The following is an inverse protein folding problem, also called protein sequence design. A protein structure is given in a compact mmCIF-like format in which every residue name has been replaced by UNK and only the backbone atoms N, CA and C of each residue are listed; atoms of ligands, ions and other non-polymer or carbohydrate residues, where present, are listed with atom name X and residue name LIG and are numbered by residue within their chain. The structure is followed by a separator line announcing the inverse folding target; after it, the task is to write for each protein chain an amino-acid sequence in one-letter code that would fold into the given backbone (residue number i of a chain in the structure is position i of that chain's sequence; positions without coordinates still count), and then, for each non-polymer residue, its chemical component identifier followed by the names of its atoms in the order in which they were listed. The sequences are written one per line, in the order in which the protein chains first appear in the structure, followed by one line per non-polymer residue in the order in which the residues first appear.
data_IF_412846772364
#
_entry.id   IF_412846772364
#
_cell.length_a   1.000
_cell.length_b   1.000
_cell.length_c   1.000
_cell.angle_alpha   90.00
_cell.angle_beta   90.00
_cell.angle_gamma   90.00
#
_symmetry.space_group_name_H-M   'P 1'
#
loop_
_entity.id
_entity.type
_entity.pdbx_description
1 polymer ?
#
# COMPACT_ATOMS: atom_id res chain seq x y z
N UNK A 1 -21.45 13.07 9.36
CA UNK A 1 -20.62 12.68 9.64
C UNK A 1 -19.80 11.91 8.51
N UNK A 2 -20.24 10.94 7.81
CA UNK A 2 -19.83 9.70 7.02
C UNK A 2 -19.77 10.60 5.05
N UNK A 3 -20.18 11.79 5.17
CA UNK A 3 -20.07 12.32 3.93
C UNK A 3 -19.16 13.58 3.88
N UNK A 4 -18.62 13.84 5.08
CA UNK A 4 -17.30 14.20 5.15
C UNK A 4 -16.13 13.69 5.10
N UNK A 5 -15.51 12.43 5.59
CA UNK A 5 -15.13 11.98 5.90
C UNK A 5 -15.11 10.79 4.61
N UNK A 6 -15.66 10.51 3.64
CA UNK A 6 -15.51 10.59 2.58
C UNK A 6 -14.77 11.10 1.44
N UNK A 7 -15.23 12.53 1.23
CA UNK A 7 -14.72 13.66 0.71
C UNK A 7 -13.10 13.95 1.42
N UNK A 8 -13.01 13.49 2.54
CA UNK A 8 -11.51 13.58 2.81
C UNK A 8 -10.71 12.49 2.27
N UNK A 9 -10.85 11.48 2.31
CA UNK A 9 -10.19 10.28 2.12
C UNK A 9 -10.54 10.08 0.27
N UNK A 10 -11.40 10.71 -0.72
CA UNK A 10 -11.14 10.79 -2.21
C UNK A 10 -10.30 12.17 -2.52
N UNK A 11 -10.41 13.08 -1.90
CA UNK A 11 -9.46 14.21 -2.38
C UNK A 11 -7.84 13.35 -1.50
N UNK A 12 -7.28 13.18 -0.29
CA UNK A 12 -5.98 12.38 -0.23
C UNK A 12 -5.58 11.42 -1.17
N UNK A 13 -7.28 10.48 -1.45
CA UNK A 13 -6.55 9.45 -2.23
C UNK A 13 -5.77 9.60 -3.95
N UNK A 14 -6.76 10.74 -4.79
CA UNK A 14 -6.28 11.40 -6.05
C UNK A 14 -4.65 11.79 -5.80
N UNK A 15 -5.09 12.66 -4.59
CA UNK A 15 -3.58 13.76 -4.08
C UNK A 15 -2.35 12.53 -4.19
N UNK A 16 -2.35 11.69 -3.36
CA UNK A 16 -1.50 10.41 -3.26
C UNK A 16 -0.95 9.72 -4.44
N UNK A 17 -2.25 9.55 -5.18
CA UNK A 17 -2.19 8.83 -6.51
C UNK A 17 -1.07 9.16 -7.53
N UNK A 18 -1.90 10.67 -7.77
CA UNK A 18 -0.80 11.69 -8.43
C UNK A 18 0.87 11.84 -7.67
N UNK A 19 1.21 11.86 -6.77
CA UNK A 19 2.41 11.92 -6.11
C UNK A 19 3.12 11.27 -6.67
N UNK A 20 2.26 9.52 -6.06
CA UNK A 20 2.89 8.15 -6.40
C UNK A 20 3.93 8.14 -7.93
N UNK A 21 2.95 8.63 -9.01
CA UNK A 21 3.26 8.58 -10.12
C UNK A 21 3.94 9.66 -10.58
N UNK A 22 3.81 10.92 -9.91
CA UNK A 22 4.87 11.70 -10.43
C UNK A 22 6.67 11.08 -9.76
N UNK A 23 6.52 10.74 -8.61
CA UNK A 23 7.79 9.90 -7.99
C UNK A 23 8.16 8.42 -9.05
N UNK A 24 7.21 7.84 -9.53
CA UNK A 24 7.60 6.70 -10.27
C UNK A 24 8.58 7.25 -11.74
N UNK A 25 7.72 8.67 -12.08
CA UNK A 25 8.45 8.84 -13.56
C UNK A 25 9.83 9.64 -13.24
N UNK A 26 9.87 10.57 -12.09
CA UNK A 26 10.63 11.15 -11.94
C UNK A 26 12.46 9.66 -11.58
N UNK A 27 12.12 8.67 -10.93
CA UNK A 27 12.75 8.01 -10.95
C UNK A 27 13.25 7.10 -11.69
N UNK A 28 12.58 6.73 -12.76
CA UNK A 28 12.42 6.66 -14.36
C UNK A 28 13.24 7.22 -14.93
N UNK A 29 13.41 8.85 -14.95
CA UNK A 29 14.01 9.54 -15.53
C UNK A 29 15.46 9.31 -15.06
N UNK A 30 15.85 9.49 -13.36
CA UNK A 30 16.92 9.17 -13.06
C UNK A 30 17.65 8.11 -13.42
N UNK A 31 16.39 6.79 -13.59
CA UNK A 31 17.63 5.27 -14.08
C UNK A 31 18.11 5.71 -15.32
N UNK A 32 17.66 6.40 -16.31
CA UNK A 32 18.05 7.31 -17.69
C UNK A 32 19.43 8.09 -17.78
N UNK A 33 19.62 8.87 -16.36
CA UNK A 33 20.45 10.45 -16.57
C UNK A 33 21.69 9.75 -15.57
N UNK A 34 21.18 9.22 -14.15
CA UNK A 34 21.78 8.91 -12.92
C UNK A 34 21.96 10.32 -12.60
N UNK A 35 21.67 11.15 -12.10
CA UNK A 35 21.65 12.18 -11.45
C UNK A 35 21.13 12.91 -9.86
N UNK A 36 20.84 11.59 -9.05
CA UNK A 36 20.38 11.40 -8.04
C UNK A 36 21.67 10.51 -6.97
N UNK A 37 22.30 10.90 -5.97
CA UNK A 37 22.51 10.29 -5.06
C UNK A 37 22.38 9.42 -4.74
N UNK A 38 23.30 8.00 -4.16
CA UNK A 38 22.59 6.83 -3.56
C UNK A 38 21.78 7.03 -2.67
N UNK A 39 22.15 7.81 -1.49
CA UNK A 39 21.07 8.10 -0.21
C UNK A 39 20.14 8.59 -0.56
N UNK A 40 19.94 9.58 -1.52
CA UNK A 40 18.66 9.98 -1.88
C UNK A 40 17.87 8.80 -2.64
N UNK A 41 18.41 8.71 -3.36
CA UNK A 41 17.73 6.93 -4.85
C UNK A 41 16.97 6.10 -3.39
N UNK A 42 17.82 5.84 -2.68
CA UNK A 42 18.05 4.58 -1.89
C UNK A 42 16.12 5.16 -0.77
N UNK A 43 16.16 6.16 -0.40
CA UNK A 43 14.80 6.85 0.82
C UNK A 43 13.72 6.79 -0.79
N UNK A 44 14.06 7.36 -2.08
CA UNK A 44 13.15 7.73 -2.78
C UNK A 44 12.23 5.90 -2.99
N UNK A 45 13.16 5.09 -3.27
CA UNK A 45 12.67 3.75 -3.96
C UNK A 45 11.89 3.45 -2.53
N UNK A 46 12.57 3.44 -1.17
CA UNK A 46 11.54 3.14 -0.28
C UNK A 46 10.56 3.71 -0.20
N UNK A 47 10.14 4.85 -0.73
CA UNK A 47 8.95 5.67 -0.41
C UNK A 47 8.06 5.35 -1.77
N UNK A 48 8.66 4.77 -2.87
CA UNK A 48 8.31 4.73 -3.82
C UNK A 48 7.54 2.60 -4.14
N UNK A 49 8.26 2.16 -3.43
CA UNK A 49 7.71 0.69 -3.08
C UNK A 49 6.47 0.83 -1.99
N UNK A 50 6.20 1.64 -1.08
CA UNK A 50 5.40 1.74 0.07
C UNK A 50 3.80 3.07 -0.80
N UNK A 51 4.31 3.09 -1.63
CA UNK A 51 3.24 4.40 -2.65
C UNK A 51 1.76 3.92 -2.52
N UNK A 52 2.69 2.90 -3.27
CA UNK A 52 1.33 1.80 -4.19
C UNK A 52 0.18 1.48 -3.24
N UNK A 53 1.01 0.72 -2.20
CA UNK A 53 0.01 0.13 -1.15
C UNK A 53 -0.66 1.29 -0.21
N UNK A 54 -0.03 2.43 -0.07
CA UNK A 54 -0.53 3.54 0.99
C UNK A 54 -1.73 4.36 0.11
N UNK A 55 -1.24 4.07 -1.26
CA UNK A 55 -2.81 5.04 -2.48
C UNK A 55 -4.04 3.78 -2.43
N UNK A 56 -3.43 2.70 -2.65
CA UNK A 56 -4.30 1.61 -2.35
C UNK A 56 -5.04 1.39 -1.32
N UNK A 57 -4.99 0.98 0.10
CA UNK A 57 -5.78 1.28 1.28
C UNK A 57 -6.52 2.43 1.08
N UNK A 58 -5.72 3.92 1.07
CA UNK A 58 -6.96 5.21 0.99
C UNK A 58 -7.94 5.13 0.28
N UNK A 59 -7.88 4.80 -1.15
CA UNK A 59 -8.81 4.89 -1.92
C UNK A 59 -9.67 3.26 -1.86
N UNK A 60 -9.16 2.27 -1.09
CA UNK A 60 -10.06 1.05 -1.01
C UNK A 60 -10.94 1.40 0.49
N UNK A 61 -10.38 2.42 1.65
CA UNK A 61 -11.29 2.97 2.69
C UNK A 61 -12.14 3.77 1.95
N UNK A 62 -11.68 4.74 0.98
CA UNK A 62 -13.00 5.55 0.57
C UNK A 62 -13.88 4.65 0.02
N UNK A 63 -13.24 3.91 -0.92
CA UNK A 63 -14.66 3.10 -1.75
C UNK A 63 -15.69 2.27 -0.80
N UNK A 64 -14.96 1.10 0.28
CA UNK A 64 -15.64 0.61 1.38
C UNK A 64 -16.53 1.02 2.78
N UNK A 65 -16.22 2.40 2.67
CA UNK A 65 -16.77 3.38 3.58
C UNK A 65 -18.30 3.39 2.66
N UNK A 66 -18.25 3.65 1.18
CA UNK A 66 -19.90 3.65 0.29
C UNK A 66 -20.46 2.24 0.48
N UNK A 67 -20.10 1.42 1.22
CA UNK A 67 -20.55 0.01 1.06
C UNK A 67 -21.02 -0.73 2.41
N UNK A 68 -21.75 -1.90 2.41
CA UNK A 68 -22.29 -2.54 3.29
C UNK A 68 -20.88 -2.93 4.72
N UNK A 69 -22.02 -3.17 6.07
CA UNK A 69 -20.65 -3.56 6.72
C UNK A 69 -19.71 -5.35 6.46
N UNK A 70 -20.37 -5.79 5.85
CA UNK A 70 -19.87 -7.02 5.32
C UNK A 70 -18.87 -7.17 4.27
N UNK A 71 -18.70 -6.11 3.62
CA UNK A 71 -17.28 -6.00 2.07
C UNK A 71 -16.43 -4.83 2.86
N UNK A 72 -16.96 -4.34 4.36
CA UNK A 72 -15.71 -3.08 5.12
C UNK A 72 -14.83 -4.42 5.97
N UNK A 73 -15.47 -5.36 6.29
CA UNK A 73 -15.12 -6.06 7.53
C UNK A 73 -13.99 -7.30 6.65
N UNK A 74 -14.67 -7.39 5.28
CA UNK A 74 -13.85 -8.19 4.14
C UNK A 74 -12.51 -7.47 3.97
N UNK A 75 -12.82 -6.13 3.87
CA UNK A 75 -11.46 -5.47 3.67
C UNK A 75 -10.67 -5.59 4.75
N UNK A 76 -11.12 -4.87 5.45
CA UNK A 76 -10.04 -4.78 7.24
C UNK A 76 -9.46 -6.21 7.16
N UNK A 77 -9.70 -7.20 6.84
CA UNK A 77 -9.15 -8.31 7.15
C UNK A 77 -8.36 -8.44 6.07
N UNK A 78 -8.54 -8.49 4.68
CA UNK A 78 -7.53 -8.19 3.74
C UNK A 78 -5.97 -7.49 3.83
N UNK A 79 -6.48 -5.98 4.66
CA UNK A 79 -5.92 -4.57 4.60
C UNK A 79 -4.51 -5.61 5.81
N UNK A 80 -4.98 -6.09 6.61
CA UNK A 80 -4.57 -6.84 8.18
C UNK A 80 -3.64 -7.19 7.69
N UNK A 81 -4.26 -8.50 6.68
CA UNK A 81 -3.26 -9.65 6.57
C UNK A 81 -2.12 -8.75 5.64
N UNK A 82 -2.45 -8.22 4.46
CA UNK A 82 -1.55 -7.32 4.09
C UNK A 82 -0.36 -6.76 4.56
N UNK A 83 -0.73 -6.15 5.81
CA UNK A 83 0.28 -5.18 6.51
C UNK A 83 1.14 -6.24 7.22
N UNK A 84 0.63 -7.39 7.95
CA UNK A 84 1.14 -8.82 8.51
C UNK A 84 2.06 -9.13 7.67
N UNK A 85 1.69 -9.41 6.41
CA UNK A 85 2.90 -10.09 5.27
C UNK A 85 4.16 -8.83 5.11
N UNK A 86 3.75 -7.75 4.93
CA UNK A 86 4.84 -7.14 4.25
C UNK A 86 5.43 -6.27 5.40
N UNK A 87 5.02 -6.06 6.71
CA UNK A 87 6.32 -5.59 7.82
C UNK A 87 6.79 -6.97 8.34
N UNK A 88 6.36 -8.21 8.59
CA UNK A 88 6.67 -9.27 9.52
C UNK A 88 7.14 -10.50 8.91
N UNK A 89 7.93 -10.44 7.80
CA UNK A 89 7.78 -11.98 6.40
C UNK A 89 8.06 -13.16 7.53
N UNK A 90 8.64 -13.23 8.69
CA UNK A 90 8.83 -14.15 9.45
C UNK A 90 7.26 -14.95 9.72
N UNK A 91 6.45 -14.24 9.45
CA UNK A 91 4.86 -14.99 9.95
C UNK A 91 4.43 -15.63 8.51
N UNK A 92 5.06 -15.17 7.61
CA UNK A 92 4.64 -16.09 6.12
C UNK A 92 5.54 -17.53 6.60
N UNK A 93 6.67 -17.46 6.53
CA UNK A 93 7.56 -18.55 7.00
C UNK A 93 7.07 -19.80 7.58
N UNK A 94 6.66 -18.88 8.78
CA UNK A 94 5.88 -19.74 10.06
C UNK A 94 4.32 -20.42 9.82
N UNK A 95 3.34 -19.50 8.80
CA UNK A 95 2.29 -20.07 8.24
C UNK A 95 2.31 -21.44 7.08
N UNK A 96 3.57 -20.94 6.58
CA UNK A 96 3.70 -22.40 5.36
C UNK A 96 4.37 -23.03 6.07
N UNK A 97 5.25 -23.17 7.18
CA UNK A 97 5.77 -24.03 8.36
C UNK A 97 4.65 -25.00 8.62
N UNK A 98 3.35 -24.36 9.16
CA UNK A 98 2.44 -24.84 9.99
C UNK A 98 2.04 -25.69 8.89
N UNK A 99 0.94 -24.92 7.35
CA UNK A 99 0.69 -26.08 6.12
C UNK A 99 1.20 -27.27 6.15
N UNK A 100 2.76 -26.92 5.86
CA UNK A 100 3.68 -28.00 5.46
C UNK A 100 3.49 -29.18 6.43
N UNK A 101 3.86 -28.75 7.49
CA UNK A 101 3.47 -30.29 8.57
C UNK A 101 1.99 -30.60 8.80
N UNK A 102 1.05 -30.03 8.32
CA UNK A 102 -0.22 -30.73 8.29
C UNK A 102 -0.45 -31.30 7.09
N UNK A 103 0.83 -31.09 5.95
CA UNK A 103 0.63 -32.20 4.55
C UNK A 103 1.38 -33.61 4.92
N UNK A 104 2.09 -33.84 6.13
CA UNK A 104 2.39 -35.28 6.18
C UNK A 104 1.86 -36.20 7.42
#
# INVERSE_FOLDING_TARGET
MRKSLEKVFDIIGEILAVLALILYVFLAINAQFMFLPDGVLNVLMVIQQYSFIIVTLVVGFEAMIKRNLLFRIIFYVIVAAVVILQFFPGTWDNLMGYVGAMAL
#
